data_IF_530424600863
#
_entry.id   IF_530424600863
#
_cell.length_a   1.000
_cell.length_b   1.000
_cell.length_c   1.000
_cell.angle_alpha   90.00
_cell.angle_beta   90.00
_cell.angle_gamma   90.00
#
_symmetry.space_group_name_H-M   'P 1'
#
loop_
_entity.id
_entity.type
_entity.pdbx_description
1 polymer ?
#
# COMPACT_ATOMS: atom_id res chain seq x y z
N UNK A 1 19.42 25.13 -5.74
CA UNK A 1 18.30 24.61 -4.63
C UNK A 1 17.22 23.77 -4.63
N UNK A 2 16.55 23.25 -5.91
CA UNK A 2 15.39 22.06 -6.46
C UNK A 2 16.09 20.85 -6.64
N UNK A 3 16.99 20.74 -7.14
CA UNK A 3 17.71 19.29 -7.61
C UNK A 3 18.34 18.94 -6.16
N UNK A 4 19.05 19.70 -4.90
CA UNK A 4 19.31 19.21 -3.77
C UNK A 4 17.85 19.17 -3.29
N UNK A 5 16.59 19.34 -2.70
CA UNK A 5 15.78 18.70 -2.36
C UNK A 5 15.14 17.85 -3.07
N UNK A 6 15.50 17.69 -4.40
CA UNK A 6 14.99 16.16 -5.28
C UNK A 6 15.94 15.24 -4.09
N UNK A 7 17.15 15.04 -4.01
CA UNK A 7 17.81 14.30 -4.49
C UNK A 7 17.63 13.43 -2.64
N UNK A 8 17.59 14.87 -1.40
CA UNK A 8 17.22 14.67 -0.06
C UNK A 8 15.66 13.56 -0.30
N UNK A 9 14.96 13.92 -0.80
CA UNK A 9 13.19 13.26 -1.12
C UNK A 9 13.58 11.62 -1.57
N UNK A 10 14.63 11.41 -2.74
CA UNK A 10 14.83 10.33 -3.00
C UNK A 10 15.34 9.63 -1.86
N UNK A 11 16.26 9.98 -1.17
CA UNK A 11 17.16 9.37 -0.44
C UNK A 11 15.94 8.96 0.96
N UNK A 12 15.20 10.37 1.39
CA UNK A 12 14.38 9.74 2.46
C UNK A 12 13.87 8.73 2.13
N UNK A 13 13.08 8.40 0.83
CA UNK A 13 12.31 7.51 0.64
C UNK A 13 12.94 5.80 0.52
N UNK A 14 14.15 6.05 0.12
CA UNK A 14 14.71 4.69 0.02
C UNK A 14 15.22 4.01 1.22
N UNK A 15 15.25 5.18 2.54
CA UNK A 15 15.84 4.83 3.67
C UNK A 15 14.08 4.58 4.58
N UNK A 16 12.99 4.54 3.76
CA UNK A 16 12.23 4.07 4.16
C UNK A 16 11.97 2.37 4.25
N UNK A 17 12.42 2.01 3.44
CA UNK A 17 12.94 0.39 2.85
C UNK A 17 13.94 0.18 3.54
N UNK A 18 15.06 0.74 3.92
CA UNK A 18 15.65 -0.18 4.58
C UNK A 18 15.47 -1.05 5.93
N UNK A 19 16.58 -1.68 6.33
CA UNK A 19 16.23 -3.24 6.73
C UNK A 19 16.12 -2.17 8.24
N UNK A 20 16.64 -1.64 8.41
CA UNK A 20 16.62 -0.21 10.00
C UNK A 20 15.13 -0.18 10.11
N UNK A 21 14.28 0.85 9.28
CA UNK A 21 13.23 1.26 9.15
C UNK A 21 12.46 0.01 9.21
N UNK A 22 12.20 -0.71 8.39
CA UNK A 22 11.70 -2.37 8.35
C UNK A 22 11.39 -2.83 9.91
N UNK A 23 12.60 -2.95 10.54
CA UNK A 23 12.75 -3.63 11.64
C UNK A 23 12.27 -3.11 12.70
N UNK A 24 12.52 -1.98 13.17
CA UNK A 24 12.41 -1.25 14.24
C UNK A 24 11.41 -0.02 14.37
N UNK A 25 10.56 0.73 13.47
CA UNK A 25 10.05 1.41 13.30
C UNK A 25 8.75 1.19 13.04
N UNK A 26 7.49 1.46 13.96
CA UNK A 26 6.16 1.34 13.60
C UNK A 26 5.51 1.86 12.56
N UNK A 27 4.32 1.51 11.95
CA UNK A 27 3.77 1.70 10.88
C UNK A 27 3.38 3.28 10.87
N UNK A 28 2.68 3.23 12.12
CA UNK A 28 2.24 4.42 12.35
C UNK A 28 3.10 5.89 12.56
N UNK A 29 3.57 5.44 13.08
CA UNK A 29 5.24 6.00 13.07
C UNK A 29 5.77 6.85 11.64
N UNK A 30 5.60 6.08 11.00
CA UNK A 30 6.28 6.22 9.31
C UNK A 30 5.26 6.78 8.65
N UNK A 31 4.05 6.43 8.73
CA UNK A 31 3.04 7.11 8.13
C UNK A 31 3.12 8.49 8.63
N UNK A 32 2.99 8.61 10.01
CA UNK A 32 2.98 10.49 10.18
C UNK A 32 4.33 11.09 10.07
N UNK A 33 5.57 10.76 9.82
CA UNK A 33 6.72 11.08 9.26
C UNK A 33 6.68 11.46 7.80
N UNK A 34 6.02 10.20 7.00
CA UNK A 34 5.91 10.88 5.54
C UNK A 34 4.53 11.73 5.53
N UNK A 35 3.78 11.86 6.57
CA UNK A 35 2.65 12.60 5.94
C UNK A 35 3.06 14.33 6.46
N UNK A 36 3.85 14.42 7.63
CA UNK A 36 4.75 15.57 8.03
C UNK A 36 5.59 16.12 7.09
N UNK A 37 6.28 15.41 6.06
CA UNK A 37 7.27 15.55 5.36
C UNK A 37 7.65 15.90 3.81
N UNK A 38 5.66 14.92 3.52
CA UNK A 38 5.76 15.53 1.73
C UNK A 38 4.62 16.40 2.45
N UNK A 39 4.43 17.68 1.55
CA UNK A 39 2.52 18.15 1.55
C UNK A 39 1.91 17.19 0.86
N UNK A 40 0.66 17.48 1.43
CA UNK A 40 -0.75 17.13 0.74
C UNK A 40 -0.31 17.31 -0.87
N UNK A 41 -0.36 18.27 -1.29
CA UNK A 41 -0.06 18.30 -2.96
C UNK A 41 0.86 17.28 -3.73
N UNK A 42 2.16 16.71 -2.85
CA UNK A 42 3.00 15.72 -3.58
C UNK A 42 2.49 13.74 -3.12
N UNK A 43 1.32 13.91 -1.98
CA UNK A 43 0.76 12.87 -1.96
C UNK A 43 0.69 11.85 -2.85
N UNK A 44 -0.29 12.24 -4.00
CA UNK A 44 -0.48 11.74 -5.41
C UNK A 44 0.42 10.92 -6.18
N UNK A 45 1.40 11.84 -5.91
CA UNK A 45 2.79 11.44 -6.75
C UNK A 45 3.59 10.78 -5.88
N UNK A 46 3.99 10.67 -4.30
CA UNK A 46 4.26 9.85 -3.89
C UNK A 46 3.66 8.32 -3.66
N UNK A 47 2.29 8.37 -3.81
CA UNK A 47 1.57 7.27 -3.29
C UNK A 47 1.81 6.46 -5.02
N UNK A 48 1.86 7.38 -5.74
CA UNK A 48 2.28 7.18 -7.88
C UNK A 48 3.48 6.00 -7.52
N UNK A 49 4.87 6.95 -7.22
CA UNK A 49 5.74 6.07 -7.23
C UNK A 49 5.61 4.77 -6.33
N UNK A 50 5.24 5.01 -5.30
CA UNK A 50 5.24 3.42 -4.22
C UNK A 50 4.05 2.44 -4.54
N UNK A 51 3.13 2.66 -5.43
CA UNK A 51 2.50 1.88 -6.34
C UNK A 51 3.63 1.37 -7.69
N UNK A 52 4.26 2.08 -8.22
CA UNK A 52 5.09 1.78 -9.01
C UNK A 52 6.38 0.62 -8.64
N UNK A 53 6.63 1.12 -7.97
CA UNK A 53 7.73 0.53 -6.83
C UNK A 53 7.09 -0.84 -6.19
N UNK A 54 6.01 -0.94 -6.23
CA UNK A 54 5.19 -2.54 -6.01
C UNK A 54 4.95 -3.23 -6.99
N UNK A 55 4.55 -2.79 -8.35
CA UNK A 55 3.79 -3.08 -9.39
C UNK A 55 5.33 -3.41 -10.22
N UNK A 56 6.36 -2.77 -10.41
CA UNK A 56 7.68 -2.71 -10.70
C UNK A 56 8.62 -4.12 -10.61
N UNK A 57 8.16 -4.44 -8.89
CA UNK A 57 8.79 -5.62 -8.59
C UNK A 57 9.94 -5.05 -7.67
N UNK A 58 10.65 -3.24 -7.46
CA UNK A 58 11.60 -3.28 -7.14
C UNK A 58 11.55 -3.35 -5.31
N UNK A 59 10.65 -3.18 -5.01
CA UNK A 59 9.77 -3.95 -3.27
C UNK A 59 10.21 -5.24 -3.41
N UNK A 60 11.21 -5.81 -3.72
CA UNK A 60 11.02 -7.13 -4.04
C UNK A 60 11.24 -8.12 -2.16
N UNK A 61 10.94 -7.28 -1.05
CA UNK A 61 11.03 -7.71 0.16
C UNK A 61 9.41 -7.54 0.51
N UNK A 62 8.91 -8.64 1.59
CA UNK A 62 7.68 -8.20 1.83
C UNK A 62 7.75 -7.45 2.85
N UNK A 63 8.43 -7.05 3.37
CA UNK A 63 8.05 -6.41 4.53
C UNK A 63 8.12 -5.08 3.93
N UNK A 64 9.52 -4.87 2.80
CA UNK A 64 9.33 -3.38 2.06
C UNK A 64 7.71 -2.76 1.74
N UNK A 65 6.82 -4.14 1.11
CA UNK A 65 5.97 -4.16 0.51
C UNK A 65 4.81 -3.56 1.71
N UNK A 66 4.79 -4.10 2.89
CA UNK A 66 4.32 -3.40 3.98
C UNK A 66 4.15 -2.31 4.39
N UNK A 67 5.23 -1.60 4.72
CA UNK A 67 5.39 -0.39 4.45
C UNK A 67 5.02 1.09 3.42
N UNK A 68 4.98 -0.23 2.04
CA UNK A 68 4.40 0.74 0.98
C UNK A 68 3.04 0.42 0.76
N UNK A 69 2.40 -0.17 1.39
CA UNK A 69 0.79 -0.45 1.47
C UNK A 69 0.61 -0.03 2.47
N UNK A 70 1.19 0.42 3.53
CA UNK A 70 0.94 1.14 4.78
C UNK A 70 0.24 2.71 4.38
N UNK A 71 1.41 2.79 3.98
CA UNK A 71 1.48 4.50 3.20
C UNK A 71 0.81 4.89 2.27
N UNK A 72 0.14 4.06 1.55
CA UNK A 72 -0.84 3.68 0.41
C UNK A 72 -2.34 4.07 1.35
N UNK A 73 -2.88 3.14 1.96
CA UNK A 73 -3.83 3.21 2.86
C UNK A 73 -3.85 4.57 3.64
N UNK A 74 -2.74 4.76 4.46
CA UNK A 74 -2.72 5.91 5.50
C UNK A 74 -2.96 7.20 5.12
N UNK A 75 -2.13 7.79 3.83
CA UNK A 75 -2.47 8.53 2.83
C UNK A 75 -4.04 9.47 2.11
N UNK A 76 -4.43 8.06 2.05
CA UNK A 76 -6.04 7.75 0.95
C UNK A 76 -6.69 7.30 2.00
N UNK A 77 -7.41 7.36 3.32
CA UNK A 77 -8.27 6.48 3.92
C UNK A 77 -9.78 6.24 3.50
N UNK A 78 -10.53 7.45 2.93
CA UNK A 78 -11.89 7.34 2.42
C UNK A 78 -11.65 7.40 0.91
N UNK A 79 -11.08 7.69 0.42
CA UNK A 79 -11.25 7.73 -1.00
C UNK A 79 -9.61 7.82 -1.67
N UNK A 80 -9.27 6.11 -2.03
CA UNK A 80 -8.39 6.01 -2.11
C UNK A 80 -7.79 5.91 -3.83
N UNK A 81 -7.43 6.55 -4.47
CA UNK A 81 -7.23 6.22 -5.97
C UNK A 81 -6.23 5.48 -6.05
N UNK A 82 -5.29 4.82 -5.33
CA UNK A 82 -5.17 3.83 -5.57
C UNK A 82 -5.35 2.03 -5.16
N UNK A 83 -7.19 1.98 -4.89
CA UNK A 83 -8.10 1.16 -4.26
C UNK A 83 -7.85 -0.36 -5.11
N UNK A 84 -7.52 0.03 -6.74
CA UNK A 84 -7.58 -1.02 -7.80
C UNK A 84 -5.92 -1.83 -7.54
N UNK A 85 -4.96 -1.40 -7.07
CA UNK A 85 -3.77 -1.53 -6.72
C UNK A 85 -3.97 -3.22 -5.30
N UNK A 86 -4.69 -2.80 -4.92
CA UNK A 86 -5.09 -3.90 -3.57
C UNK A 86 -6.16 -4.80 -3.69
N UNK A 87 -6.92 -4.42 -4.99
CA UNK A 87 -7.85 -5.07 -5.13
C UNK A 87 -6.80 -6.36 -6.23
N UNK A 88 -5.94 -6.04 -7.20
CA UNK A 88 -5.37 -6.77 -7.98
C UNK A 88 -4.37 -7.71 -7.50
N UNK A 89 -3.72 -6.92 -6.14
CA UNK A 89 -2.19 -8.10 -5.19
C UNK A 89 -3.56 -9.48 -4.95
N UNK A 90 -5.01 -8.58 -3.87
CA UNK A 90 -5.61 -9.76 -3.45
C UNK A 90 -6.07 -10.89 -4.56
N UNK A 91 -6.59 -10.37 -5.70
CA UNK A 91 -7.05 -11.33 -7.10
C UNK A 91 -5.33 -12.06 -7.12
N UNK A 92 -4.31 -11.75 -7.29
CA UNK A 92 -3.45 -12.03 -7.97
C UNK A 92 -3.00 -12.10 -9.38
N UNK A 93 -3.11 -10.96 -9.64
CA UNK A 93 -2.90 -10.40 -11.21
C UNK A 93 -1.73 -10.80 -11.93
N UNK A 94 -1.98 -11.30 -13.22
CA UNK A 94 -0.44 -11.41 -13.61
C UNK A 94 -0.05 -10.53 -13.75
N UNK A 95 1.54 -11.17 -13.86
CA UNK A 95 2.77 -9.67 -13.61
C UNK A 95 2.93 -8.93 -12.19
N UNK A 96 2.41 -9.13 -11.43
CA UNK A 96 2.67 -8.44 -9.84
C UNK A 96 3.61 -9.96 -8.76
N UNK A 97 4.30 -9.42 -8.24
CA UNK A 97 4.50 -10.19 -7.05
C UNK A 97 3.83 -10.78 -6.45
N UNK A 98 3.25 -12.21 -5.86
CA UNK A 98 2.75 -12.67 -5.29
C UNK A 98 2.65 -12.68 -3.48
N UNK A 99 1.93 -12.37 -3.34
CA UNK A 99 1.75 -11.81 -1.62
C UNK A 99 1.92 -12.98 -0.79
N UNK A 100 2.85 -12.90 -0.17
CA UNK A 100 2.65 -14.11 1.16
C UNK A 100 1.65 -13.78 2.17
N UNK A 101 1.33 -14.63 2.94
CA UNK A 101 0.01 -14.50 3.80
C UNK A 101 -0.03 -13.66 4.91
N UNK A 102 1.02 -13.10 5.26
CA UNK A 102 1.10 -12.37 5.92
C UNK A 102 0.85 -10.79 5.56
N UNK A 103 1.21 -10.70 3.99
CA UNK A 103 0.51 -9.64 3.07
C UNK A 103 -0.72 -9.82 2.90
N UNK A 104 -1.14 -10.42 2.79
CA UNK A 104 -2.54 -11.07 2.26
C UNK A 104 -3.42 -10.45 3.36
N UNK A 105 -2.94 -11.01 4.44
CA UNK A 105 -3.93 -10.80 6.10
C UNK A 105 -3.67 -9.36 6.16
N UNK A 106 -2.73 -8.68 6.21
CA UNK A 106 -2.44 -7.40 7.00
C UNK A 106 -3.53 -6.64 5.70
N UNK A 107 -3.64 -6.60 4.44
CA UNK A 107 -4.48 -5.80 3.17
C UNK A 107 -5.67 -6.28 4.09
N UNK A 108 -5.88 -7.11 4.22
CA UNK A 108 -7.62 -7.63 4.34
C UNK A 108 -7.80 -6.84 6.36
N UNK A 109 -6.54 -6.48 7.16
CA UNK A 109 -7.05 -5.80 8.32
C UNK A 109 -6.96 -4.52 7.93
N UNK A 110 -6.16 -3.49 7.27
CA UNK A 110 -6.61 -2.61 7.04
C UNK A 110 -7.92 -2.00 6.07
N UNK A 111 -8.41 -2.78 5.44
CA UNK A 111 -9.71 -2.62 5.03
C UNK A 111 -11.01 -2.59 5.71
N UNK A 112 -10.47 -3.19 6.78
CA UNK A 112 -11.63 -3.90 7.46
C UNK A 112 -12.90 -4.68 6.91
N UNK A 113 -12.04 -5.87 6.54
CA UNK A 113 -12.52 -7.21 6.04
C UNK A 113 -12.44 -8.01 7.38
N UNK A 114 -11.79 -7.46 8.14
CA UNK A 114 -11.07 -8.73 9.13
C UNK A 114 -11.58 -7.67 11.07
N UNK A 115 -12.23 -8.18 11.99
CA UNK A 115 -12.46 -7.53 12.39
C UNK A 115 -11.07 -7.28 13.98
N UNK A 116 -10.58 -6.32 13.15
CA UNK A 116 -9.34 -6.12 14.04
C UNK A 116 -9.38 -4.09 14.55
N UNK A 117 -8.77 -3.79 15.40
CA UNK A 117 -8.41 -2.39 15.80
C UNK A 117 -7.25 -2.06 14.62
N UNK A 118 -7.76 -1.37 13.89
CA UNK A 118 -6.32 -0.94 12.62
C UNK A 118 -5.12 -0.73 13.74
N UNK A 119 -5.68 0.22 14.71
CA UNK A 119 -4.62 1.52 15.58
C UNK A 119 -3.41 0.35 16.04
N UNK A 120 -4.08 -1.03 16.59
CA UNK A 120 -3.19 -1.77 17.01
C UNK A 120 -2.69 -2.83 16.01
N UNK A 121 -2.57 -2.50 14.68
CA UNK A 121 -1.60 -3.61 13.70
C UNK A 121 -1.04 -2.32 12.95
N UNK A 122 -1.33 -1.01 12.60
CA UNK A 122 -0.09 -0.36 12.39
C UNK A 122 0.43 0.29 13.88
N UNK A 123 0.64 0.12 14.90
CA UNK A 123 1.44 -0.26 16.11
C UNK A 123 2.90 -0.87 15.79
N UNK A 124 2.43 -2.07 14.84
CA UNK A 124 3.50 -2.95 14.81
C UNK A 124 4.72 -2.32 13.54
N UNK A 125 5.71 -2.62 14.10
CA UNK A 125 6.42 -2.64 12.79
C UNK A 125 6.14 -3.66 11.69
N UNK A 126 6.75 -2.98 10.20
CA UNK A 126 6.50 -4.14 9.26
C UNK A 126 7.58 -5.29 9.69
N UNK A 127 8.56 -5.66 10.28
CA UNK A 127 8.64 -7.12 10.55
C UNK A 127 8.10 -7.62 11.02
N UNK A 128 7.56 -6.91 12.19
CA UNK A 128 5.67 -7.65 13.00
C UNK A 128 5.21 -7.84 12.42
N UNK A 129 4.62 -7.02 11.51
CA UNK A 129 3.45 -7.69 10.41
C UNK A 129 4.02 -9.11 10.00
N UNK A 130 5.14 -9.00 9.27
CA UNK A 130 5.81 -10.61 8.83
C UNK A 130 6.07 -11.57 9.70
N UNK A 131 5.94 -11.36 11.17
CA UNK A 131 6.14 -12.36 11.82
C UNK A 131 4.84 -12.76 12.32
N UNK A 132 3.53 -12.24 12.18
CA UNK A 132 2.52 -12.52 12.40
C UNK A 132 1.95 -13.98 12.27
N UNK A 133 1.72 -14.31 12.92
CA UNK A 133 1.25 -15.81 12.47
C UNK A 133 0.00 -15.75 11.56
N UNK A 134 -0.38 -16.62 10.41
CA UNK A 134 -1.59 -16.38 9.72
C UNK A 134 -2.27 -17.83 10.01
N UNK A 135 -3.57 -17.64 10.59
CA UNK A 135 -4.45 -19.00 10.44
C UNK A 135 -5.17 -18.82 8.64
N UNK A 136 -5.40 -20.47 8.39
CA UNK A 136 -5.97 -20.18 6.66
C UNK A 136 -7.14 -19.18 6.80
N UNK A 137 -8.32 -19.61 8.07
CA UNK A 137 -9.21 -19.07 8.21
C UNK A 137 -9.38 -17.49 8.03
N UNK A 138 -8.30 -17.09 8.40
CA UNK A 138 -8.08 -15.47 8.01
C UNK A 138 -7.75 -14.78 6.99
N UNK A 139 -7.40 -15.96 6.07
CA UNK A 139 -6.90 -15.52 4.61
C UNK A 139 -8.88 -15.65 3.40
N UNK A 140 -9.80 -16.10 3.84
CA UNK A 140 -10.56 -16.57 3.47
C UNK A 140 -11.76 -15.53 3.73
N UNK A 141 -11.53 -13.71 3.77
CA UNK A 141 -12.06 -13.05 4.09
C UNK A 141 -12.86 -12.23 2.56
N UNK A 142 -13.76 -11.66 2.83
CA UNK A 142 -14.71 -10.97 1.95
C UNK A 142 -13.71 -9.89 1.41
N UNK A 143 -13.24 -9.70 0.09
CA UNK A 143 -12.72 -8.41 -0.68
C UNK A 143 -14.19 -7.88 -0.94
N UNK A 144 -15.23 -8.34 -1.50
CA UNK A 144 -16.26 -7.95 -2.60
C UNK A 144 -16.62 -6.43 -2.28
N UNK A 145 -16.33 -5.47 -0.62
CA UNK A 145 -16.80 -3.92 -0.51
C UNK A 145 -15.58 -3.26 -1.67
N UNK A 146 -14.13 -4.11 -1.80
CA UNK A 146 -13.30 -3.15 -2.38
C UNK A 146 -13.39 -3.80 -4.26
N UNK A 147 -14.06 -4.22 -4.46
CA UNK A 147 -14.54 -5.00 -5.67
C UNK A 147 -15.65 -4.01 -6.50
N UNK A 148 -16.65 -3.97 -5.60
CA UNK A 148 -17.50 -2.51 -5.70
C UNK A 148 -17.34 -0.98 -5.79
N UNK A 149 -16.45 -0.86 -4.78
CA UNK A 149 -15.69 0.19 -4.87
C UNK A 149 -15.09 0.50 -6.38
N UNK A 150 -13.55 -0.24 -6.61
CA UNK A 150 -13.61 -0.17 -7.80
C UNK A 150 -13.99 -0.22 -9.05
N UNK A 151 -15.05 -0.84 -8.65
CA UNK A 151 -15.99 -0.87 -10.21
C UNK A 151 -17.07 0.35 -10.47
N UNK A 152 -17.35 0.91 -9.08
CA UNK A 152 -18.18 2.44 -9.36
C UNK A 152 -17.15 3.51 -10.05
N UNK A 153 -15.87 3.63 -9.54
CA UNK A 153 -15.02 4.40 -10.20
C UNK A 153 -14.90 4.01 -11.73
N UNK A 154 -14.84 2.91 -12.25
CA UNK A 154 -14.61 2.74 -13.28
C UNK A 154 -15.46 3.25 -14.26
N UNK A 155 -17.08 3.25 -13.91
CA UNK A 155 -18.05 3.23 -14.54
C UNK A 155 -18.42 4.76 -14.42
N UNK A 156 -17.53 5.29 -13.66
CA UNK A 156 -17.06 7.14 -13.82
C UNK A 156 -16.36 7.74 -14.42
N UNK A 157 -15.82 7.00 -15.18
CA UNK A 157 -14.28 7.21 -15.62
C UNK A 157 -14.78 7.66 -17.33
N UNK A 158 -14.95 8.70 -17.77
CA UNK A 158 -15.08 8.79 -19.42
C UNK A 158 -14.69 7.38 -19.92
N UNK A 159 -15.85 7.43 -21.29
CA UNK A 159 -15.30 6.17 -21.78
C UNK A 159 -14.11 5.98 -23.28
N UNK A 160 -13.64 7.33 -23.40
CA UNK A 160 -12.45 7.70 -23.74
C UNK A 160 -11.27 7.05 -22.77
N UNK A 161 -10.91 7.33 -21.27
CA UNK A 161 -10.60 6.55 -20.43
C UNK A 161 -10.35 5.40 -20.38
N UNK A 162 -11.89 4.68 -20.14
CA UNK A 162 -11.92 3.43 -19.72
C UNK A 162 -11.21 2.36 -21.17
N UNK A 163 -10.94 2.90 -22.31
CA UNK A 163 -10.90 2.46 -23.36
C UNK A 163 -9.26 1.82 -23.14
N UNK A 164 -8.14 3.38 -22.85
CA UNK A 164 -7.01 2.86 -22.57
C UNK A 164 -6.60 2.21 -21.31
N UNK A 165 -7.33 2.12 -20.36
CA UNK A 165 -7.20 1.76 -19.00
C UNK A 165 -7.02 0.09 -19.26
N UNK A 166 -7.85 -0.43 -19.73
CA UNK A 166 -8.11 -1.57 -20.38
C UNK A 166 -6.65 -2.62 -21.28
N UNK A 167 -6.28 -1.84 -21.32
CA UNK A 167 -4.79 -1.80 -22.38
C UNK A 167 -3.52 -2.24 -21.39
N UNK A 168 -3.86 -1.76 -20.40
CA UNK A 168 -2.58 -2.21 -19.49
C UNK A 168 -2.66 -3.13 -18.42
#
# INVERSE_FOLDING_TARGET
>A
MSQQLINENSKYILDLFSEQTVDSQSLDSICAQVQKRFPKTEHFNLCLLLSSLITGGDLSLPGQRVVALALLYDIYKVDNPFASLFLHLLEGKPGLLPLVSQERLFIGQLHGFLPVNIKDVLKKSAKQVMMTEVLAKELEFDYSPLQALVADRVSEMSSMARATASAL
#
